data_IF_773775008180
#
_entry.id   IF_773775008180
#
_cell.length_a   1.000
_cell.length_b   1.000
_cell.length_c   1.000
_cell.angle_alpha   90.00
_cell.angle_beta   90.00
_cell.angle_gamma   90.00
#
_symmetry.space_group_name_H-M   'P 1'
#
loop_
_entity.id
_entity.type
_entity.pdbx_description
1 polymer ?
#
# COMPACT_ATOMS: atom_id res chain seq x y z
N UNK A 1 9.62 -11.52 -5.23
CA UNK A 1 9.08 -12.08 -3.48
C UNK A 1 10.64 -13.08 -2.79
N UNK A 2 11.35 -14.01 -3.59
CA UNK A 2 12.09 -15.03 -3.27
C UNK A 2 13.58 -14.48 -2.31
N UNK A 3 13.94 -13.14 -3.80
CA UNK A 3 15.30 -12.45 -3.50
C UNK A 3 14.89 -11.76 -2.03
N UNK A 4 13.77 -10.58 -2.30
CA UNK A 4 13.15 -9.75 -1.03
C UNK A 4 13.82 -10.93 0.56
N UNK A 5 12.82 -11.90 0.16
CA UNK A 5 12.67 -12.68 1.82
C UNK A 5 13.86 -13.49 2.00
N UNK A 6 14.73 -13.94 0.64
CA UNK A 6 16.12 -14.65 1.03
C UNK A 6 17.50 -12.88 1.56
N UNK A 7 17.06 -12.29 0.92
CA UNK A 7 17.70 -11.30 1.69
C UNK A 7 17.38 -10.68 2.60
N UNK A 8 16.01 -10.25 3.42
CA UNK A 8 15.56 -9.90 4.59
C UNK A 8 15.93 -10.84 5.49
N UNK A 9 15.79 -12.52 5.67
CA UNK A 9 15.79 -13.18 6.50
C UNK A 9 17.38 -13.70 6.20
N UNK A 10 18.42 -13.31 5.85
CA UNK A 10 19.98 -13.63 5.56
C UNK A 10 19.99 -15.26 5.41
N UNK A 11 18.62 -15.50 4.19
CA UNK A 11 18.62 -16.58 3.77
C UNK A 11 18.80 -17.15 2.16
N UNK A 12 20.24 -17.30 1.51
CA UNK A 12 20.35 -17.15 -0.02
C UNK A 12 19.99 -18.35 -0.16
N UNK A 13 19.78 -19.35 0.32
CA UNK A 13 18.71 -20.54 0.02
C UNK A 13 17.64 -21.08 -0.60
N UNK A 14 16.80 -19.68 0.15
CA UNK A 14 15.33 -19.51 -0.03
C UNK A 14 15.08 -19.36 -1.37
N UNK A 15 16.04 -18.55 -1.84
CA UNK A 15 16.28 -18.42 -3.50
C UNK A 15 15.47 -19.48 -4.51
N UNK A 16 16.06 -20.72 -3.65
CA UNK A 16 16.36 -22.24 -4.75
C UNK A 16 15.64 -23.40 -4.49
N UNK A 17 14.44 -22.84 -3.52
CA UNK A 17 13.91 -23.53 -3.16
C UNK A 17 12.35 -23.89 -4.02
N UNK A 18 11.73 -25.05 -3.84
CA UNK A 18 10.78 -25.12 -4.73
C UNK A 18 9.44 -24.14 -4.93
N UNK A 19 8.58 -23.93 -5.64
CA UNK A 19 7.47 -22.79 -5.74
C UNK A 19 6.70 -23.70 -4.69
N UNK A 20 6.04 -24.43 -4.87
CA UNK A 20 5.21 -25.03 -3.40
C UNK A 20 5.93 -25.33 -2.29
N UNK A 21 7.03 -25.56 -1.91
CA UNK A 21 7.78 -25.14 -0.39
C UNK A 21 8.17 -23.92 0.19
N UNK A 22 8.13 -23.18 -1.17
CA UNK A 22 8.02 -21.65 -0.61
C UNK A 22 6.49 -21.20 -0.38
N UNK A 23 5.29 -21.94 -0.72
CA UNK A 23 3.89 -21.47 -0.67
C UNK A 23 3.75 -22.45 0.51
N UNK A 24 4.29 -23.01 0.92
CA UNK A 24 3.52 -23.94 2.77
C UNK A 24 4.70 -23.32 3.71
N UNK A 25 5.69 -22.81 3.24
CA UNK A 25 6.42 -22.23 4.41
C UNK A 25 6.29 -20.70 4.62
N UNK A 26 5.23 -20.61 3.76
CA UNK A 26 4.78 -19.09 4.03
C UNK A 26 3.46 -19.40 4.37
N UNK A 27 2.44 -20.45 4.47
CA UNK A 27 1.12 -20.56 5.19
C UNK A 27 0.49 -20.03 3.72
N UNK A 28 1.49 -19.81 2.50
CA UNK A 28 0.10 -19.57 1.66
C UNK A 28 -0.34 -21.09 1.05
N UNK A 29 -0.21 -21.82 1.13
CA UNK A 29 -0.94 -23.28 0.77
C UNK A 29 -0.75 -24.19 2.09
N UNK A 30 -2.33 -24.74 2.22
CA UNK A 30 -2.42 -25.71 3.27
C UNK A 30 -3.14 -26.81 3.31
N UNK A 31 -3.06 -27.66 2.96
CA UNK A 31 -3.48 -29.07 2.58
C UNK A 31 -3.94 -28.81 1.40
N UNK A 32 -3.09 -28.74 0.14
CA UNK A 32 -3.01 -28.53 -0.96
C UNK A 32 -3.89 -27.31 -1.36
N UNK A 33 -4.31 -26.56 -0.64
CA UNK A 33 -5.15 -25.56 -1.18
C UNK A 33 -4.60 -24.25 -0.93
N UNK A 34 -4.21 -23.45 -2.05
CA UNK A 34 -3.94 -22.12 -1.91
C UNK A 34 -5.35 -21.05 -0.79
N UNK A 35 -5.08 -19.97 -0.29
CA UNK A 35 -5.57 -19.32 0.17
C UNK A 35 -5.87 -17.20 -0.25
N UNK A 36 -6.33 -17.13 0.22
CA UNK A 36 -6.95 -15.75 -0.16
C UNK A 36 -5.25 -14.55 0.12
N UNK A 37 -4.66 -14.83 0.72
CA UNK A 37 -3.74 -14.29 0.99
C UNK A 37 -2.06 -14.41 -0.28
N UNK A 38 -2.36 -15.62 -0.40
CA UNK A 38 -2.09 -16.19 -1.78
C UNK A 38 -2.20 -15.64 -2.96
N UNK A 39 -3.69 -15.50 -3.10
CA UNK A 39 -4.10 -14.78 -4.19
C UNK A 39 -3.58 -13.29 -4.53
N UNK A 40 -4.29 -12.31 -3.56
CA UNK A 40 -4.12 -11.68 -3.56
C UNK A 40 -2.00 -10.80 -3.49
N UNK A 41 -0.80 -11.91 -2.70
CA UNK A 41 0.14 -11.48 -2.95
C UNK A 41 0.76 -11.80 -4.41
N UNK A 42 0.39 -12.86 -4.74
CA UNK A 42 1.48 -14.01 -5.64
C UNK A 42 0.78 -14.07 -6.92
N UNK A 43 -1.15 -14.31 -6.88
CA UNK A 43 -1.63 -14.48 -7.84
C UNK A 43 -2.02 -13.72 -9.17
N UNK A 44 -2.08 -14.40 -10.31
CA UNK A 44 -2.42 -13.67 -11.87
C UNK A 44 -3.38 -13.15 -11.66
N UNK A 45 -3.34 -12.13 -12.66
CA UNK A 45 -4.47 -10.87 -12.89
C UNK A 45 -5.54 -11.82 -13.36
N UNK A 46 -5.44 -12.75 -14.17
CA UNK A 46 -6.32 -13.75 -14.79
C UNK A 46 -7.32 -14.17 -13.44
N UNK A 47 -7.00 -14.85 -12.59
CA UNK A 47 -6.95 -15.43 -10.91
C UNK A 47 -7.96 -14.83 -10.23
N UNK A 48 -7.06 -13.42 -10.05
CA UNK A 48 -7.26 -12.07 -8.97
C UNK A 48 -9.39 -11.97 -9.91
N UNK A 49 -9.21 -11.60 -10.77
CA UNK A 49 -10.44 -11.20 -11.17
C UNK A 49 -11.60 -11.98 -11.35
N UNK A 50 -11.12 -13.66 -11.20
CA UNK A 50 -12.45 -14.19 -11.17
C UNK A 50 -12.74 -15.01 -9.75
N UNK A 51 -11.53 -15.09 -8.73
CA UNK A 51 -12.12 -15.35 -7.21
C UNK A 51 -12.41 -14.30 -6.11
N UNK A 52 -11.39 -12.76 -6.83
CA UNK A 52 -11.30 -11.57 -6.11
C UNK A 52 -11.72 -10.92 -6.58
N UNK A 53 -12.52 -9.86 -7.57
CA UNK A 53 -12.61 -9.02 -8.19
C UNK A 53 -12.64 -7.56 -7.58
N UNK A 54 -12.98 -7.79 -6.46
CA UNK A 54 -12.56 -6.25 -5.81
C UNK A 54 -11.59 -5.81 -5.39
N UNK A 55 -10.45 -7.15 -5.55
CA UNK A 55 -8.72 -6.56 -5.17
C UNK A 55 -8.34 -6.16 -6.39
N UNK A 56 -8.78 -4.53 -6.01
CA UNK A 56 -8.59 -4.12 -7.41
C UNK A 56 -8.23 -2.17 -6.76
N UNK A 57 -7.16 -1.77 -7.59
CA UNK A 57 -6.72 -0.51 -6.89
C UNK A 57 -7.18 0.43 -8.22
N UNK A 58 -7.72 1.36 -7.95
CA UNK A 58 -8.26 2.47 -8.94
C UNK A 58 -7.44 3.75 -8.45
N UNK A 59 -6.89 4.48 -9.66
CA UNK A 59 -6.02 5.82 -9.18
C UNK A 59 -6.92 6.66 -10.55
N UNK A 60 -7.11 7.76 -9.81
CA UNK A 60 -8.14 9.14 -10.45
C UNK A 60 -7.22 10.24 -10.06
N UNK A 61 -7.40 10.85 -11.29
CA UNK A 61 -6.33 12.20 -11.70
C UNK A 61 -6.95 13.00 -11.92
N UNK A 62 -6.99 14.15 -11.02
CA UNK A 62 -8.01 15.57 -11.09
C UNK A 62 -6.97 16.63 -11.30
N UNK A 63 -7.13 17.59 -12.44
CA UNK A 63 -6.29 18.43 -12.28
C UNK A 63 -6.64 19.63 -11.43
N UNK A 64 -7.81 19.64 -11.01
CA UNK A 64 -8.23 20.54 -9.77
C UNK A 64 -9.94 19.93 -8.71
N UNK A 65 -9.45 20.59 -7.81
CA UNK A 65 -10.70 20.03 -6.52
C UNK A 65 -12.42 20.00 -7.07
N UNK A 66 -12.32 21.21 -7.71
CA UNK A 66 -13.93 21.56 -8.62
C UNK A 66 -13.99 20.35 -9.56
N UNK A 67 -13.16 19.26 -10.21
CA UNK A 67 -13.75 18.20 -11.35
C UNK A 67 -14.35 17.33 -10.74
N UNK A 68 -15.52 17.31 -11.71
CA UNK A 68 -16.34 15.67 -10.83
C UNK A 68 -15.97 14.45 -11.40
N UNK A 69 -15.09 15.24 -13.22
CA UNK A 69 -15.15 13.81 -13.35
C UNK A 69 -13.14 14.09 -13.61
N UNK A 70 -12.71 12.82 -13.77
CA UNK A 70 -11.32 12.44 -13.86
C UNK A 70 -10.43 13.19 -14.95
N UNK A 71 -9.88 13.51 -14.70
CA UNK A 71 -8.50 13.69 -15.97
C UNK A 71 -7.70 12.42 -16.39
N UNK A 72 -7.77 11.73 -15.55
CA UNK A 72 -6.90 10.51 -16.00
C UNK A 72 -7.25 8.97 -15.05
N UNK A 73 -7.42 7.67 -15.29
CA UNK A 73 -8.41 6.93 -14.85
C UNK A 73 -7.28 5.67 -14.77
N UNK A 74 -6.86 4.90 -14.00
CA UNK A 74 -6.20 3.87 -14.69
C UNK A 74 -6.62 3.01 -13.16
N UNK A 75 -6.62 1.48 -13.61
CA UNK A 75 -6.86 0.36 -12.92
C UNK A 75 -5.94 -0.27 -12.33
N UNK A 76 -5.46 -1.14 -11.39
CA UNK A 76 -4.40 -2.08 -11.22
C UNK A 76 -5.10 -3.33 -10.79
N UNK A 77 -5.06 -4.37 -11.05
CA UNK A 77 -5.77 -5.69 -10.59
C UNK A 77 -4.87 -6.96 -10.62
N UNK A 78 -3.66 -6.49 -9.77
CA UNK A 78 -2.32 -7.11 -10.07
C UNK A 78 -2.02 -7.80 -8.41
N UNK A 79 -0.72 -8.86 -8.28
CA UNK A 79 -0.44 -9.22 -7.28
C UNK A 79 0.37 -8.13 -6.62
N UNK A 80 -0.25 -7.90 -5.38
CA UNK A 80 0.60 -7.11 -4.13
C UNK A 80 1.74 -6.19 -4.58
N UNK A 81 2.83 -7.50 -4.87
CA UNK A 81 4.37 -7.44 -5.04
C UNK A 81 4.61 -6.46 -6.45
N UNK A 82 3.88 -6.55 -7.20
CA UNK A 82 3.70 -5.30 -8.29
C UNK A 82 3.16 -4.59 -8.53
N UNK A 83 2.30 -4.77 -8.14
CA UNK A 83 0.94 -3.29 -7.68
C UNK A 83 1.68 -2.12 -6.84
N UNK A 84 2.07 -2.29 -6.12
CA UNK A 84 2.27 -1.10 -4.75
C UNK A 84 3.84 0.00 -5.80
N UNK A 85 4.46 -1.14 -6.78
CA UNK A 85 5.38 0.19 -7.33
C UNK A 85 4.65 0.32 -8.65
N UNK A 86 3.68 -0.36 -9.33
CA UNK A 86 3.07 0.18 -10.52
C UNK A 86 2.00 1.51 -10.59
N UNK A 87 1.68 1.31 -9.51
CA UNK A 87 0.46 1.96 -8.43
C UNK A 87 1.42 3.65 -8.47
N UNK A 88 2.75 3.59 -7.45
CA UNK A 88 3.58 4.33 -7.02
C UNK A 88 4.20 4.78 -8.37
N UNK A 89 4.75 4.26 -9.98
CA UNK A 89 4.91 4.66 -10.75
C UNK A 89 4.18 5.74 -11.96
N UNK A 90 2.45 5.39 -11.55
CA UNK A 90 1.77 6.13 -12.25
C UNK A 90 1.47 7.33 -11.28
N UNK A 91 1.55 7.40 -10.13
CA UNK A 91 1.15 8.38 -9.36
C UNK A 91 2.08 9.77 -9.89
N UNK A 92 3.73 9.28 -9.60
CA UNK A 92 5.01 9.53 -9.81
C UNK A 92 4.91 10.27 -11.44
N UNK A 93 4.39 10.43 -11.93
CA UNK A 93 4.14 11.23 -13.02
C UNK A 93 4.53 12.50 -12.88
N UNK A 94 5.36 13.25 -13.98
CA UNK A 94 6.08 14.82 -13.36
C UNK A 94 4.81 15.45 -13.61
N UNK A 95 3.36 15.34 -14.48
CA UNK A 95 2.13 15.80 -14.43
C UNK A 95 1.36 16.51 -13.57
N UNK A 96 1.62 14.98 -12.29
CA UNK A 96 0.66 14.85 -11.68
C UNK A 96 1.36 14.43 -10.18
N UNK A 97 2.57 14.47 -10.53
CA UNK A 97 3.64 14.34 -8.84
C UNK A 97 4.78 15.88 -9.37
N UNK A 98 4.02 16.61 -9.65
CA UNK A 98 5.28 18.02 -9.79
C UNK A 98 6.35 17.95 -8.46
N UNK A 99 7.95 18.97 -9.15
CA UNK A 99 8.96 18.72 -8.13
C UNK A 99 8.55 20.25 -7.28
N UNK A 100 8.81 20.36 -6.14
CA UNK A 100 8.30 21.64 -5.38
C UNK A 100 10.11 21.63 -4.85
N UNK A 101 10.51 23.63 -5.39
CA UNK A 101 11.75 23.71 -5.10
C UNK A 101 11.67 24.77 -4.09
N UNK A 102 13.02 24.05 -2.90
CA UNK A 102 13.23 25.09 -1.61
C UNK A 102 14.87 25.21 -1.67
N UNK A 103 14.75 26.47 -0.87
CA UNK A 103 16.39 27.02 -1.10
C UNK A 103 17.42 26.52 0.17
N UNK A 104 18.38 26.02 -0.38
CA UNK A 104 19.57 25.83 1.61
C UNK A 104 20.34 26.43 0.84
N UNK A 105 20.69 28.00 1.79
CA UNK A 105 21.64 29.09 1.47
C UNK A 105 21.41 29.42 -0.22
N UNK A 106 22.45 29.25 -0.65
CA UNK A 106 22.80 29.74 -2.23
C UNK A 106 22.41 28.59 -2.87
N UNK A 107 21.93 27.30 -2.79
CA UNK A 107 21.87 26.23 -3.24
C UNK A 107 20.02 25.90 -3.68
N UNK A 108 19.98 25.61 -4.79
CA UNK A 108 18.31 25.24 -4.98
C UNK A 108 18.31 23.34 -5.17
N UNK A 109 17.32 23.57 -4.39
CA UNK A 109 16.80 21.52 -4.32
C UNK A 109 15.61 21.43 -5.03
N UNK A 110 15.33 20.55 -5.40
CA UNK A 110 13.93 20.17 -5.63
C UNK A 110 13.54 19.07 -4.45
N UNK A 111 11.94 18.83 -4.57
CA UNK A 111 11.30 17.61 -3.86
C UNK A 111 10.15 17.44 -4.71
N UNK A 112 9.93 15.61 -4.74
CA UNK A 112 8.32 15.70 -5.17
C UNK A 112 7.60 15.86 -4.34
N UNK A 113 6.15 16.33 -4.82
CA UNK A 113 5.05 16.59 -4.52
C UNK A 113 4.25 15.52 -2.92
N UNK A 114 4.79 14.41 -3.64
CA UNK A 114 4.39 12.82 -3.01
C UNK A 114 5.75 12.13 -2.82
N UNK A 115 5.52 11.72 -1.83
CA UNK A 115 7.50 10.80 -1.40
C UNK A 115 6.74 9.32 -1.36
N UNK A 116 7.83 8.77 -1.95
CA UNK A 116 7.13 7.44 -2.44
C UNK A 116 7.17 6.08 -1.14
N UNK A 117 7.82 6.38 -0.11
CA UNK A 117 7.61 5.78 0.93
C UNK A 117 6.10 6.06 1.73
N UNK A 118 5.83 7.30 1.87
CA UNK A 118 4.54 7.53 2.47
C UNK A 118 3.63 7.04 1.85
N UNK A 119 3.29 6.75 0.29
CA UNK A 119 2.76 6.91 -0.70
C UNK A 119 2.62 5.05 -0.34
N UNK A 120 3.91 4.16 -0.98
CA UNK A 120 3.87 2.69 -0.71
C UNK A 120 3.06 1.91 0.75
N UNK A 121 3.78 3.26 1.77
CA UNK A 121 3.17 2.47 3.19
C UNK A 121 2.08 2.30 3.17
N UNK A 122 0.88 4.12 2.81
CA UNK A 122 -0.26 4.32 2.22
C UNK A 122 -1.31 3.11 1.61
N UNK A 123 -0.79 2.68 0.43
CA UNK A 123 -0.78 1.45 -0.40
C UNK A 123 -0.67 -0.12 0.68
N UNK A 124 -0.14 -0.36 0.91
CA UNK A 124 0.33 -1.41 1.74
C UNK A 124 -0.50 -1.57 2.55
N UNK A 125 -1.24 -0.60 3.79
CA UNK A 125 -2.16 -0.27 4.75
C UNK A 125 -3.87 -0.50 4.21
N UNK A 126 -3.75 -0.05 3.40
CA UNK A 126 -5.37 -0.62 2.46
C UNK A 126 -4.96 -1.58 2.18
N UNK A 127 -4.04 -2.34 1.43
CA UNK A 127 -4.26 -3.58 1.34
C UNK A 127 -4.26 -4.57 2.66
N UNK A 128 -3.69 -4.36 3.43
CA UNK A 128 -3.60 -5.09 4.73
C UNK A 128 -4.80 -4.88 5.89
N UNK A 129 -5.84 -3.73 5.86
CA UNK A 129 -6.55 -3.33 6.66
C UNK A 129 -7.55 -3.36 6.23
N UNK A 130 -7.92 -3.04 4.38
CA UNK A 130 -9.71 -3.37 4.19
C UNK A 130 -10.16 -4.99 4.79
N UNK A 131 -11.77 -4.61 4.90
CA UNK A 131 -12.39 -5.32 4.93
C UNK A 131 -12.15 -6.02 3.59
N UNK A 132 -12.47 -7.34 3.34
CA UNK A 132 -12.55 -8.03 1.91
C UNK A 132 -14.37 -8.11 1.89
N UNK A 133 -15.17 -8.21 2.95
CA UNK A 133 -16.55 -9.09 2.99
C UNK A 133 -16.90 -7.69 2.06
N UNK A 134 -17.03 -6.47 2.02
CA UNK A 134 -17.38 -5.61 0.83
C UNK A 134 -16.83 -6.03 -0.38
N UNK A 135 -17.49 -5.70 -1.16
CA UNK A 135 -17.50 -6.03 -2.70
C UNK A 135 -16.90 -4.25 -3.14
N UNK A 136 -15.72 -3.95 -2.45
CA UNK A 136 -15.71 -2.45 -3.16
C UNK A 136 -13.95 -2.27 -3.42
N UNK A 137 -13.73 -1.37 -4.48
CA UNK A 137 -12.09 -1.29 -4.71
C UNK A 137 -11.42 -0.08 -3.61
N UNK A 138 -10.33 -0.54 -3.64
CA UNK A 138 -9.43 0.91 -3.29
C UNK A 138 -9.33 1.76 -4.20
N UNK A 139 -9.63 2.98 -4.06
CA UNK A 139 -10.28 4.48 -5.01
C UNK A 139 -8.63 5.46 -4.29
N UNK A 140 -8.21 5.99 -4.92
CA UNK A 140 -6.62 6.50 -4.47
C UNK A 140 -7.03 7.96 -5.74
N UNK A 141 -7.74 9.16 -5.18
CA UNK A 141 -8.04 10.28 -5.69
C UNK A 141 -6.55 11.15 -5.58
N UNK A 142 -6.05 11.39 -6.45
CA UNK A 142 -4.83 12.30 -6.78
C UNK A 142 -5.55 13.59 -7.79
N UNK A 143 -4.93 14.58 -6.75
CA UNK A 143 -4.63 16.12 -6.83
C UNK A 143 -3.20 16.47 -7.38
N UNK A 144 -2.74 17.82 -8.00
CA UNK A 144 -1.48 17.94 -7.99
C UNK A 144 -0.95 18.14 -6.05
N UNK A 145 -1.53 18.80 -5.56
CA UNK A 145 -1.08 18.92 -3.94
C UNK A 145 -2.03 18.38 -2.78
N UNK A 146 -2.83 17.11 -3.22
CA UNK A 146 -3.29 16.34 -2.21
C UNK A 146 -3.60 15.17 -2.98
N UNK A 147 -3.83 14.12 -2.24
CA UNK A 147 -3.95 12.42 -2.33
C UNK A 147 -4.98 12.10 -1.16
N UNK A 148 -5.83 11.51 -1.77
CA UNK A 148 -7.01 10.66 -0.71
C UNK A 148 -6.73 8.91 -1.36
N UNK A 149 -6.61 8.39 -0.13
CA UNK A 149 -6.91 6.71 -0.62
C UNK A 149 -7.82 6.15 0.64
N UNK A 150 -9.21 5.78 -0.21
CA UNK A 150 -10.33 5.13 0.12
C UNK A 150 -10.40 3.58 0.42
N UNK A 151 -10.46 2.74 1.12
CA UNK A 151 -11.14 1.09 1.19
C UNK A 151 -12.46 1.02 2.24
N UNK A 152 -12.55 -0.27 2.01
CA UNK A 152 -13.73 -0.74 2.73
C UNK A 152 -13.68 -0.70 3.84
N UNK A 153 -13.92 -0.27 4.75
CA UNK A 153 -14.53 -1.00 6.38
C UNK A 153 -13.25 0.44 6.86
N UNK A 154 -13.97 0.43 8.29
CA UNK A 154 -14.08 1.61 9.10
C UNK A 154 -12.16 1.06 9.84
N UNK A 155 -11.90 1.93 11.17
CA UNK A 155 -10.64 1.08 12.08
C UNK A 155 -11.10 0.00 12.60
N UNK A 156 -10.25 -0.74 12.53
CA UNK A 156 -10.18 -1.96 13.36
C UNK A 156 -10.79 -2.19 15.17
N UNK A 157 -11.19 -3.34 15.16
CA UNK A 157 -11.10 -3.19 17.14
C UNK A 157 -10.56 -2.61 17.83
N UNK A 158 -10.24 -1.63 18.84
CA UNK A 158 -9.80 -0.94 19.35
C UNK A 158 -8.87 0.00 19.09
N UNK A 159 -9.18 1.06 17.94
CA UNK A 159 -8.13 1.82 17.10
C UNK A 159 -9.36 2.69 16.29
N UNK A 160 -8.54 3.67 17.17
CA UNK A 160 -9.23 5.09 16.67
C UNK A 160 -8.55 6.20 15.96
N UNK A 161 -9.11 7.48 16.00
CA UNK A 161 -7.84 8.73 15.32
C UNK A 161 -6.93 9.48 16.35
N UNK A 162 -7.37 9.06 17.77
CA UNK A 162 -6.95 9.40 18.91
C UNK A 162 -5.59 8.53 19.16
N UNK A 163 -5.79 7.37 18.89
CA UNK A 163 -4.83 5.97 19.41
C UNK A 163 -3.89 5.56 18.02
N UNK A 164 -4.42 6.05 17.06
CA UNK A 164 -3.67 5.39 15.79
C UNK A 164 -2.58 5.50 15.58
N UNK A 165 -1.85 6.39 16.00
CA UNK A 165 -0.44 6.43 16.25
C UNK A 165 0.37 5.52 17.58
N UNK A 166 0.14 5.16 18.45
CA UNK A 166 0.55 4.84 19.18
C UNK A 166 -0.04 3.05 19.89
N UNK A 167 -0.82 2.61 19.33
CA UNK A 167 -1.78 1.58 19.31
C UNK A 167 -0.95 0.68 18.28
N UNK A 168 -0.70 -0.76 18.78
CA UNK A 168 -0.24 -1.58 18.00
C UNK A 168 -1.00 -2.07 16.94
N UNK A 169 -0.25 -2.05 15.31
CA UNK A 169 -1.29 -2.07 14.40
C UNK A 169 -1.99 -3.71 14.64
N UNK A 170 -3.03 -3.43 14.47
CA UNK A 170 -4.63 -5.19 14.10
C UNK A 170 -4.68 -5.37 12.44
N UNK A 171 -3.95 -5.90 11.65
CA UNK A 171 -4.14 -5.83 10.32
C UNK A 171 -5.51 -6.68 10.25
N UNK A 172 -6.33 -6.38 9.52
CA UNK A 172 -7.22 -7.86 9.32
C UNK A 172 -7.25 -9.18 8.47
N UNK A 173 -5.68 -8.77 7.87
CA UNK A 173 -5.44 -9.79 7.07
C UNK A 173 -3.82 -9.89 7.98
N UNK A 174 -4.11 -11.14 8.94
CA UNK A 174 -2.42 -11.46 9.68
C UNK A 174 -1.70 -11.57 8.70
N UNK A 175 -2.04 -12.58 8.13
CA UNK A 175 -1.15 -13.39 6.89
C UNK A 175 -0.08 -12.71 6.42
N UNK A 176 -1.44 -11.99 5.51
CA UNK A 176 -0.41 -11.09 4.60
C UNK A 176 0.55 -10.20 5.06
N UNK A 177 -0.04 -9.34 6.52
CA UNK A 177 1.14 -8.66 7.04
C UNK A 177 2.35 -9.26 7.19
N UNK A 178 2.30 -10.67 7.62
CA UNK A 178 3.66 -11.38 8.54
C UNK A 178 4.42 -12.19 6.72
N UNK A 179 4.13 -12.04 5.55
CA UNK A 179 4.43 -12.54 4.87
C UNK A 179 5.42 -11.34 4.23
N UNK A 180 4.70 -10.31 4.14
CA UNK A 180 5.22 -8.60 3.57
C UNK A 180 6.05 -8.31 4.56
N UNK A 181 5.90 -8.51 6.15
CA UNK A 181 6.81 -8.09 6.77
C UNK A 181 8.30 -9.32 6.96
N UNK A 182 7.85 -10.73 6.44
CA UNK A 182 8.95 -11.67 6.06
C UNK A 182 10.13 -11.33 4.95
N UNK A 183 8.87 -10.43 4.03
CA UNK A 183 9.69 -9.98 2.81
C UNK A 183 10.21 -8.86 2.81
N UNK A 184 10.12 -7.98 3.72
CA UNK A 184 10.97 -6.43 3.88
C UNK A 184 10.32 -5.51 3.68
N UNK A 185 8.49 -5.74 2.86
CA UNK A 185 8.10 -4.71 2.53
C UNK A 185 7.17 -3.94 3.80
N UNK A 186 7.01 -4.37 5.21
CA UNK A 186 6.22 -3.79 6.30
C UNK A 186 6.90 -4.16 7.26
N UNK A 187 7.31 -2.89 8.32
CA UNK A 187 8.32 -4.10 9.71
C UNK A 187 6.99 -4.17 10.38
N UNK A 188 7.75 -4.63 11.86
CA UNK A 188 7.75 -5.55 12.50
C UNK A 188 6.72 -4.82 13.58
N UNK A 189 6.94 -3.34 14.22
CA UNK A 189 6.01 -2.84 14.90
C UNK A 189 4.81 -2.32 14.78
N UNK A 190 4.51 -1.74 13.96
CA UNK A 190 3.11 -0.87 13.52
C UNK A 190 3.78 0.47 13.42
N UNK A 191 5.01 0.81 13.04
CA UNK A 191 5.54 1.84 12.72
C UNK A 191 5.51 2.34 11.01
N UNK A 192 4.37 1.81 10.55
CA UNK A 192 4.23 2.16 9.19
C UNK A 192 3.83 3.39 9.36
N UNK A 193 2.42 3.86 10.06
CA UNK A 193 1.76 5.62 10.31
C UNK A 193 2.59 6.53 10.76
N UNK A 194 3.86 5.84 11.77
CA UNK A 194 5.03 6.89 12.60
C UNK A 194 6.09 7.31 11.35
N UNK A 195 6.03 6.47 10.54
CA UNK A 195 6.70 6.90 9.43
C UNK A 195 6.14 7.86 8.41
N UNK A 196 4.91 7.53 8.24
CA UNK A 196 4.38 8.46 7.15
C UNK A 196 4.36 10.09 7.39
N UNK A 197 4.17 10.24 9.01
CA UNK A 197 4.29 11.04 9.36
C UNK A 197 5.37 12.14 9.71
N UNK A 198 6.43 11.17 10.27
CA UNK A 198 8.13 11.69 10.32
C UNK A 198 8.04 11.69 8.36
N UNK A 199 8.04 11.27 7.66
CA UNK A 199 8.54 11.79 6.12
C UNK A 199 7.78 12.77 5.69
N UNK A 200 6.54 13.10 6.55
CA UNK A 200 6.03 14.17 5.75
C UNK A 200 6.20 15.26 6.48
N UNK A 201 6.45 15.03 7.84
CA UNK A 201 6.98 16.22 9.11
C UNK A 201 8.35 16.74 8.10
N UNK A 202 9.30 15.79 7.96
CA UNK A 202 11.17 15.88 7.26
C UNK A 202 10.93 16.83 6.36
N UNK A 203 9.72 16.41 5.31
CA UNK A 203 9.42 17.40 4.03
C UNK A 203 8.71 18.89 4.06
N UNK A 204 8.25 19.10 5.77
CA UNK A 204 7.58 20.13 5.90
C UNK A 204 5.82 20.04 4.53
N UNK A 205 5.20 19.35 4.83
CA UNK A 205 4.20 18.22 3.68
C UNK A 205 2.98 18.32 4.77
N UNK A 206 2.02 18.04 4.52
CA UNK A 206 0.79 18.03 4.97
C UNK A 206 0.51 16.27 5.89
N UNK A 207 0.19 16.45 6.81
CA UNK A 207 0.48 15.49 7.54
C UNK A 207 -0.83 14.51 6.94
N UNK A 208 -0.65 13.14 7.34
CA UNK A 208 -1.60 12.43 7.17
C UNK A 208 -3.00 12.05 8.00
N UNK A 209 -4.40 12.70 6.89
CA UNK A 209 -5.46 12.84 7.59
C UNK A 209 -6.33 11.67 7.71
N UNK A 210 -6.81 10.94 8.47
CA UNK A 210 -7.62 10.09 8.89
C UNK A 210 -9.09 10.35 9.13
N UNK A 211 -9.21 11.53 9.59
CA UNK A 211 -10.78 12.11 9.95
C UNK A 211 -11.85 11.54 9.24
N UNK A 212 -11.57 11.65 8.10
CA UNK A 212 -12.69 10.76 6.59
C UNK A 212 -13.28 9.41 7.32
N UNK A 213 -12.61 8.62 8.29
CA UNK A 213 -12.28 7.19 8.82
C UNK A 213 -14.13 7.47 9.41
N UNK A 214 -14.95 6.54 9.23
CA UNK A 214 -16.31 6.26 9.81
C UNK A 214 -15.84 5.08 10.60
N UNK A 215 -16.86 4.13 11.36
CA UNK A 215 -17.26 3.52 12.04
C UNK A 215 -17.98 2.28 11.32
N UNK A 216 -17.55 2.15 9.83
CA UNK A 216 -18.44 1.12 9.02
C UNK A 216 -18.40 -0.31 9.36
#
# INVERSE_FOLDING_TARGET
MKTQYARKQENPLFQNYPDEQVLSDLDLLKDGKLNYAALILLGKSEAIRKYLPQNNIVVEFRMYHSMIQYTACKEFQLLLFIAIDKVWDYINQPASNPLLYYNDGSYIFDIPSFNKEVIGEAILNVCCHRSMLIQSDVVIKQYPDSITITNAGGFPSGVDMNNILTVNSVPRSKLMSEVLQKTGLVERSGQGVEKMFYNCIMEGKALPDYSGTDSY
#
